data_IF_198872020566
#
_entry.id   IF_198872020566
#
_cell.length_a   1.000
_cell.length_b   1.000
_cell.length_c   1.000
_cell.angle_alpha   90.00
_cell.angle_beta   90.00
_cell.angle_gamma   90.00
#
_symmetry.space_group_name_H-M   'P 1'
#
loop_
_entity.id
_entity.type
_entity.pdbx_description
1 polymer ?
#
# COMPACT_ATOMS: atom_id res chain seq x y z
N UNK A 1 -29.60 7.40 2.03
CA UNK A 1 -28.32 8.63 2.71
C UNK A 1 -26.42 7.79 2.13
N UNK A 2 -26.00 8.51 1.29
CA UNK A 2 -24.56 7.99 1.01
C UNK A 2 -23.67 8.42 1.74
N UNK A 3 -22.63 7.54 2.78
CA UNK A 3 -21.36 8.54 3.25
C UNK A 3 -20.04 7.39 3.27
N UNK A 4 -19.02 8.14 3.43
CA UNK A 4 -17.83 6.78 3.48
C UNK A 4 -17.43 6.71 5.13
N UNK A 5 -16.63 5.72 5.40
CA UNK A 5 -16.70 5.63 6.55
C UNK A 5 -15.76 6.36 7.44
N UNK A 6 -14.39 7.26 6.90
CA UNK A 6 -13.98 8.47 7.46
C UNK A 6 -15.12 9.17 8.17
N UNK A 7 -16.32 9.61 7.26
CA UNK A 7 -16.90 10.53 7.87
C UNK A 7 -17.90 9.82 8.62
N UNK A 8 -18.54 9.47 9.16
CA UNK A 8 -19.29 8.52 10.35
C UNK A 8 -18.21 8.39 11.23
N UNK A 9 -17.36 8.19 11.02
CA UNK A 9 -16.32 8.20 12.34
C UNK A 9 -15.71 9.26 12.59
N UNK A 10 -15.55 10.40 11.82
CA UNK A 10 -14.30 11.82 12.09
C UNK A 10 -14.75 12.64 13.30
N UNK A 11 -16.15 13.32 13.21
CA UNK A 11 -16.61 13.99 13.81
C UNK A 11 -17.63 13.66 14.78
N UNK A 12 -17.66 14.23 16.42
CA UNK A 12 -18.43 14.03 17.11
C UNK A 12 -19.54 14.25 17.22
N UNK A 13 -20.01 15.15 16.36
CA UNK A 13 -22.00 15.91 15.68
C UNK A 13 -22.32 14.15 14.63
N UNK A 14 -21.84 13.73 13.66
CA UNK A 14 -21.19 12.26 12.75
C UNK A 14 -21.94 11.54 14.01
N UNK A 15 -20.80 11.16 14.63
CA UNK A 15 -21.12 9.75 15.53
C UNK A 15 -22.19 9.76 16.17
N UNK A 16 -23.07 10.86 17.06
CA UNK A 16 -23.94 11.30 17.73
C UNK A 16 -25.49 11.55 16.73
N UNK A 17 -24.99 11.83 16.02
CA UNK A 17 -26.57 11.86 14.26
C UNK A 17 -26.67 10.23 14.31
N UNK A 18 -25.47 9.39 13.67
CA UNK A 18 -25.60 8.18 13.19
C UNK A 18 -25.86 7.17 14.59
N UNK A 19 -25.81 6.99 15.50
CA UNK A 19 -26.05 7.04 16.80
C UNK A 19 -27.78 6.77 16.93
N UNK A 20 -28.49 7.70 16.68
CA UNK A 20 -29.79 8.20 17.26
C UNK A 20 -30.70 8.13 15.65
N UNK A 21 -30.02 8.22 14.67
CA UNK A 21 -30.33 7.95 13.59
C UNK A 21 -31.20 6.45 13.10
N UNK A 22 -32.38 6.19 13.25
CA UNK A 22 -32.84 4.99 12.64
C UNK A 22 -32.86 4.77 11.56
N UNK A 23 -31.57 3.35 10.51
CA UNK A 23 -31.41 3.03 9.50
C UNK A 23 -32.26 1.60 9.55
N UNK A 24 -33.18 1.69 8.68
CA UNK A 24 -33.63 -0.07 8.34
C UNK A 24 -32.67 -1.09 7.55
N UNK A 25 -31.39 -0.60 6.85
CA UNK A 25 -30.83 -1.01 5.96
C UNK A 25 -29.02 -0.60 6.17
N UNK A 26 -28.12 -0.74 6.66
CA UNK A 26 -26.54 -0.46 6.50
C UNK A 26 -25.91 -0.84 5.55
N UNK A 27 -25.68 -0.72 4.64
CA UNK A 27 -24.64 -1.36 3.89
C UNK A 27 -23.42 -0.83 3.56
N UNK A 28 -22.15 -1.48 4.09
CA UNK A 28 -20.84 -1.45 4.27
C UNK A 28 -19.96 -2.10 2.80
N UNK A 29 -19.58 -1.52 1.92
CA UNK A 29 -18.90 -1.40 0.95
C UNK A 29 -17.50 -1.78 1.28
N UNK A 30 -16.90 -2.30 0.38
CA UNK A 30 -15.42 -2.81 0.76
C UNK A 30 -14.96 -3.44 2.18
N UNK A 31 -15.51 -4.43 2.58
CA UNK A 31 -15.74 -4.73 3.93
C UNK A 31 -14.21 -5.43 4.77
N UNK A 32 -13.04 -5.47 3.36
CA UNK A 32 -12.02 -6.16 3.98
C UNK A 32 -11.21 -4.15 4.49
N UNK A 33 -12.25 -3.36 5.08
CA UNK A 33 -11.78 -2.49 5.66
C UNK A 33 -11.89 -2.33 6.99
N UNK A 34 -12.85 -3.39 7.62
CA UNK A 34 -13.59 -4.31 8.48
C UNK A 34 -12.88 -5.63 9.33
N UNK A 35 -11.66 -5.41 8.63
CA UNK A 35 -11.21 -6.45 9.27
C UNK A 35 -10.87 -7.37 10.37
N UNK A 36 -10.19 -5.84 11.00
CA UNK A 36 -9.52 -6.00 12.61
C UNK A 36 -10.65 -5.18 13.35
N UNK A 37 -11.24 -5.83 14.48
CA UNK A 37 -12.32 -5.08 15.25
C UNK A 37 -11.45 -4.34 16.25
N UNK A 38 -10.09 -4.42 16.69
CA UNK A 38 -9.46 -3.35 17.30
C UNK A 38 -8.84 -2.04 16.90
N UNK A 39 -9.96 -1.52 15.53
CA UNK A 39 -9.52 -0.25 14.86
C UNK A 39 -10.59 0.35 15.37
N UNK A 40 -9.80 1.57 15.42
CA UNK A 40 -11.28 2.90 15.74
C UNK A 40 -12.11 2.82 15.15
N UNK A 41 -12.27 2.79 13.57
CA UNK A 41 -12.80 2.94 12.13
C UNK A 41 -14.36 1.49 12.58
N UNK A 42 -13.48 0.06 13.22
CA UNK A 42 -14.73 -0.70 13.55
C UNK A 42 -15.86 -0.27 15.27
N UNK A 43 -14.87 0.22 16.07
CA UNK A 43 -15.61 0.60 16.89
C UNK A 43 -16.76 1.93 16.79
N UNK A 44 -16.63 2.49 16.22
CA UNK A 44 -17.29 3.66 15.40
C UNK A 44 -18.14 3.04 14.82
N UNK A 45 -17.99 2.52 14.09
CA UNK A 45 -19.14 1.88 12.73
C UNK A 45 -19.91 0.75 13.60
N UNK A 46 -19.62 -0.02 14.59
CA UNK A 46 -20.22 -1.03 15.23
C UNK A 46 -21.67 -0.27 15.79
N UNK A 47 -21.36 0.73 16.30
CA UNK A 47 -22.19 1.78 17.00
C UNK A 47 -23.40 2.63 16.31
N UNK A 48 -22.76 2.50 14.89
CA UNK A 48 -24.06 3.31 13.97
C UNK A 48 -25.43 1.73 13.83
N UNK A 49 -26.59 2.59 14.08
CA UNK A 49 -28.28 1.95 14.62
C UNK A 49 -28.76 1.47 13.22
N UNK A 50 -28.64 0.18 13.26
CA UNK A 50 -29.20 -0.19 11.59
C UNK A 50 -29.98 -1.51 12.11
N UNK A 51 -30.92 -1.29 12.05
CA UNK A 51 -32.02 -2.91 12.04
C UNK A 51 -31.48 -4.09 10.83
N UNK A 52 -30.77 -3.60 9.98
CA UNK A 52 -30.14 -5.01 8.90
C UNK A 52 -28.84 -4.27 8.26
N UNK A 53 -27.69 -5.14 9.00
CA UNK A 53 -26.70 -4.59 8.17
C UNK A 53 -26.19 -5.82 7.13
N UNK A 54 -25.51 -5.42 5.82
CA UNK A 54 -25.17 -5.80 4.80
C UNK A 54 -23.88 -5.41 4.88
N UNK A 55 -23.02 -6.42 4.23
CA UNK A 55 -21.55 -6.27 3.67
C UNK A 55 -21.23 -7.03 2.48
N UNK A 56 -20.60 -6.07 1.70
CA UNK A 56 -20.59 -6.52 0.19
C UNK A 56 -18.53 -6.16 0.13
N UNK A 57 -17.78 -6.94 0.12
CA UNK A 57 -16.52 -7.51 -0.20
C UNK A 57 -16.17 -8.36 -1.62
N UNK A 58 -15.11 -7.07 -2.31
CA UNK A 58 -14.71 -7.71 -3.81
C UNK A 58 -13.63 -8.87 -3.29
N UNK A 59 -12.60 -8.82 -1.80
CA UNK A 59 -11.86 -9.53 -1.81
C UNK A 59 -12.28 -10.88 -0.92
N UNK A 60 -12.01 -11.78 -1.41
CA UNK A 60 -12.10 -13.52 -0.60
C UNK A 60 -11.43 -12.99 0.91
N UNK A 61 -12.54 -13.14 1.72
CA UNK A 61 -12.05 -13.31 3.28
C UNK A 61 -11.06 -14.16 3.68
N UNK A 62 -9.80 -13.07 3.72
CA UNK A 62 -8.23 -13.78 3.61
C UNK A 62 -8.28 -15.05 4.83
N UNK A 63 -7.73 -15.82 4.87
CA UNK A 63 -7.59 -17.07 5.43
C UNK A 63 -7.39 -17.44 7.05
N UNK A 64 -7.49 -15.80 7.46
CA UNK A 64 -7.29 -15.50 8.92
C UNK A 64 -8.91 -15.46 10.01
N UNK A 65 -8.99 -16.84 10.35
CA UNK A 65 -10.41 -17.01 10.69
C UNK A 65 -10.91 -16.08 11.93
N UNK A 66 -10.01 -14.93 12.48
CA UNK A 66 -10.51 -13.56 13.72
C UNK A 66 -10.73 -12.73 12.39
N UNK A 67 -10.65 -12.27 11.25
CA UNK A 67 -11.01 -11.54 10.34
C UNK A 67 -12.05 -12.00 9.58
N UNK A 68 -12.70 -13.27 9.26
CA UNK A 68 -13.58 -13.50 9.51
C UNK A 68 -14.86 -13.59 10.58
N UNK A 69 -14.39 -13.91 12.03
CA UNK A 69 -15.00 -13.53 12.75
C UNK A 69 -15.43 -12.06 13.20
N UNK A 70 -14.15 -11.60 12.65
CA UNK A 70 -14.67 -10.11 13.18
C UNK A 70 -15.82 -9.42 12.31
N UNK A 71 -15.76 -9.69 10.86
CA UNK A 71 -16.83 -9.40 9.93
C UNK A 71 -17.96 -10.24 10.28
N UNK A 72 -18.00 -11.27 11.08
CA UNK A 72 -19.25 -11.46 11.27
C UNK A 72 -20.01 -11.30 12.55
N UNK A 73 -19.21 -10.77 13.67
CA UNK A 73 -19.59 -10.31 14.58
C UNK A 73 -20.18 -9.00 14.45
N UNK A 74 -19.39 -8.14 13.60
CA UNK A 74 -19.87 -6.77 12.66
C UNK A 74 -20.97 -6.65 12.23
N UNK A 75 -21.49 -7.89 11.73
CA UNK A 75 -22.83 -7.97 10.48
C UNK A 75 -24.49 -8.31 11.19
N UNK A 76 -24.05 -9.29 12.34
CA UNK A 76 -24.34 -10.15 13.33
C UNK A 76 -24.57 -9.87 14.69
N UNK A 77 -24.31 -9.09 15.21
CA UNK A 77 -24.12 -8.95 16.56
C UNK A 77 -25.04 -9.42 17.76
N UNK A 78 -26.34 -8.86 17.13
CA UNK A 78 -27.31 -9.66 18.27
C UNK A 78 -27.41 -11.17 18.22
N UNK A 79 -26.94 -11.89 17.33
CA UNK A 79 -26.81 -13.24 17.23
C UNK A 79 -26.06 -13.88 18.25
N UNK A 80 -24.63 -13.37 18.33
CA UNK A 80 -23.10 -13.45 18.97
C UNK A 80 -23.37 -12.79 20.29
N UNK A 81 -24.12 -12.18 20.67
CA UNK A 81 -23.80 -11.44 21.60
C UNK A 81 -24.96 -12.43 22.45
N UNK A 82 -25.32 -13.09 22.43
CA UNK A 82 -26.12 -14.95 22.89
C UNK A 82 -24.90 -15.25 23.37
N UNK A 83 -24.22 -15.70 22.53
CA UNK A 83 -22.85 -16.52 23.29
C UNK A 83 -21.42 -15.91 23.97
N UNK A 84 -21.46 -14.79 23.94
CA UNK A 84 -20.37 -13.64 23.90
C UNK A 84 -20.70 -12.46 24.66
N UNK A 85 -20.03 -11.86 25.50
CA UNK A 85 -20.01 -10.54 25.89
C UNK A 85 -19.33 -9.71 25.44
N UNK A 86 -18.75 -9.94 24.48
CA UNK A 86 -17.53 -9.38 23.94
C UNK A 86 -16.77 -10.20 22.88
N UNK A 87 -16.43 -9.31 21.59
CA UNK A 87 -15.87 -9.44 20.57
C UNK A 87 -14.45 -10.59 21.08
N UNK A 88 -13.72 -9.91 21.88
CA UNK A 88 -11.94 -10.39 22.78
C UNK A 88 -12.64 -11.52 23.13
N UNK A 89 -13.60 -11.79 24.20
CA UNK A 89 -14.22 -13.33 24.56
C UNK A 89 -14.21 -14.49 23.38
N UNK A 90 -15.00 -14.14 22.39
CA UNK A 90 -14.97 -14.77 21.43
C UNK A 90 -14.01 -15.16 21.00
N UNK A 91 -13.17 -14.30 20.05
CA UNK A 91 -11.92 -14.71 20.12
C UNK A 91 -10.96 -14.96 20.91
N UNK A 92 -11.26 -15.13 22.10
CA UNK A 92 -10.38 -16.22 23.01
C UNK A 92 -10.87 -17.49 23.24
N UNK A 93 -12.35 -17.83 22.88
CA UNK A 93 -12.69 -18.77 22.91
C UNK A 93 -12.31 -19.77 21.41
N UNK A 94 -12.40 -18.90 20.66
CA UNK A 94 -12.06 -19.40 19.21
C UNK A 94 -10.54 -20.30 19.08
N UNK A 95 -9.58 -19.08 19.95
CA UNK A 95 -8.23 -19.20 19.97
C UNK A 95 -7.84 -19.99 21.16
N UNK A 96 -8.58 -20.54 22.69
CA UNK A 96 -8.16 -20.84 23.34
C UNK A 96 -9.00 -22.31 23.22
N UNK A 97 -9.49 -23.24 22.31
CA UNK A 97 -9.21 -24.33 21.81
C UNK A 97 -7.96 -24.80 21.37
N UNK A 98 -7.34 -24.47 21.77
CA UNK A 98 -5.75 -24.69 21.57
C UNK A 98 -5.30 -25.02 22.52
N UNK A 99 -5.24 -26.37 23.33
CA UNK A 99 -4.47 -26.83 24.19
C UNK A 99 -3.08 -27.54 23.46
N UNK A 100 -1.80 -26.89 24.09
CA UNK A 100 -0.64 -27.15 23.46
C UNK A 100 -0.55 -29.09 23.62
N UNK A 101 -1.19 -29.62 22.87
CA UNK A 101 -0.96 -31.28 23.19
C UNK A 101 -0.14 -31.66 21.67
N UNK A 102 0.77 -31.44 21.58
CA UNK A 102 1.74 -32.43 20.50
C UNK A 102 1.97 -32.23 19.31
N UNK A 103 2.60 -31.07 18.98
CA UNK A 103 3.54 -30.88 17.28
C UNK A 103 3.12 -32.25 17.13
N UNK A 104 2.63 -32.18 16.00
CA UNK A 104 3.09 -33.65 14.55
C UNK A 104 1.85 -33.38 13.76
N UNK A 105 0.67 -32.62 14.32
CA UNK A 105 -0.33 -32.54 13.12
C UNK A 105 -1.41 -31.44 12.87
N UNK A 106 -0.70 -30.19 13.46
CA UNK A 106 -1.14 -28.91 13.40
C UNK A 106 -2.03 -28.53 12.71
N UNK A 107 -1.41 -28.07 10.84
CA UNK A 107 -1.41 -27.82 9.65
C UNK A 107 -3.29 -28.85 9.23
N UNK A 108 -3.44 -29.61 9.66
CA UNK A 108 -4.85 -30.74 9.32
C UNK A 108 -5.76 -30.40 9.75
N UNK A 109 -5.55 -30.36 11.17
CA UNK A 109 -6.57 -29.99 12.20
C UNK A 109 -6.92 -28.56 12.65
N UNK A 110 -6.03 -27.60 11.98
CA UNK A 110 -6.54 -25.81 11.57
C UNK A 110 -7.15 -25.89 10.17
N UNK A 111 -6.75 -26.69 9.27
CA UNK A 111 -7.74 -26.85 7.74
C UNK A 111 -9.48 -27.15 7.93
N UNK A 112 -9.12 -28.49 9.17
CA UNK A 112 -10.63 -28.73 9.05
C UNK A 112 -11.28 -28.02 10.31
N UNK A 113 -10.66 -27.31 10.89
CA UNK A 113 -11.97 -25.74 11.82
C UNK A 113 -12.01 -24.95 11.26
N UNK A 114 -10.83 -24.74 9.71
CA UNK A 114 -11.12 -23.54 9.09
C UNK A 114 -12.61 -24.22 8.03
N UNK A 115 -12.48 -25.41 7.32
CA UNK A 115 -13.70 -26.00 7.16
C UNK A 115 -14.77 -25.94 7.91
N UNK A 116 -14.79 -26.66 8.89
CA UNK A 116 -16.09 -26.34 9.72
C UNK A 116 -16.79 -24.77 10.07
N UNK A 117 -15.67 -24.21 10.38
CA UNK A 117 -16.57 -22.94 10.64
C UNK A 117 -16.60 -21.97 9.18
N UNK A 118 -16.47 -22.31 8.11
CA UNK A 118 -16.74 -21.63 6.96
C UNK A 118 -17.98 -22.54 6.81
N UNK A 119 -18.24 -23.66 6.56
CA UNK A 119 -19.60 -24.70 6.48
C UNK A 119 -20.87 -23.83 7.12
N UNK A 120 -20.59 -23.82 8.63
CA UNK A 120 -21.54 -22.89 9.52
C UNK A 120 -21.90 -21.70 9.10
N UNK A 121 -20.80 -20.82 8.29
CA UNK A 121 -20.43 -19.53 7.85
C UNK A 121 -21.19 -19.49 6.27
N UNK A 122 -21.69 -20.65 5.43
CA UNK A 122 -22.16 -20.54 4.10
C UNK A 122 -23.13 -20.34 4.22
N UNK A 123 -23.97 -20.23 4.80
CA UNK A 123 -25.81 -19.78 4.83
C UNK A 123 -25.84 -18.44 4.75
N UNK A 124 -24.60 -17.46 5.90
CA UNK A 124 -24.60 -16.03 5.39
C UNK A 124 -23.77 -15.78 4.50
N UNK A 125 -23.49 -16.40 4.03
CA UNK A 125 -22.15 -15.56 2.93
C UNK A 125 -22.59 -16.26 1.66
N UNK A 126 -23.02 -15.09 0.43
CA UNK A 126 -22.96 -15.02 -1.33
C UNK A 126 -21.72 -15.43 -1.31
N UNK A 127 -21.16 -15.71 -2.34
CA UNK A 127 -19.91 -15.81 -2.80
C UNK A 127 -20.45 -16.58 -4.62
N UNK A 128 -20.49 -15.97 -6.02
CA UNK A 128 -19.99 -16.37 -6.84
C UNK A 128 -18.84 -16.26 -7.26
N UNK A 129 -17.83 -16.79 -8.24
CA UNK A 129 -16.69 -16.76 -9.31
C UNK A 129 -17.43 -15.94 -10.33
N UNK A 130 -16.71 -15.69 -11.02
CA UNK A 130 -16.40 -15.13 -12.39
C UNK A 130 -16.82 -15.95 -13.50
N UNK A 131 -16.37 -17.08 -13.88
CA UNK A 131 -16.56 -17.80 -14.59
C UNK A 131 -17.72 -18.77 -14.25
N UNK A 132 -18.89 -18.66 -13.05
CA UNK A 132 -19.83 -18.79 -12.74
C UNK A 132 -21.24 -18.08 -13.65
N UNK A 133 -20.95 -16.73 -13.48
CA UNK A 133 -21.76 -15.97 -13.77
C UNK A 133 -21.79 -15.15 -15.50
N UNK A 134 -20.40 -15.08 -15.83
CA UNK A 134 -20.02 -14.07 -16.57
C UNK A 134 -19.19 -15.29 -17.86
N UNK A 135 -20.18 -15.71 -18.71
CA UNK A 135 -19.66 -16.67 -19.72
C UNK A 135 -18.99 -15.89 -20.83
N UNK A 136 -19.00 -14.73 -21.13
CA UNK A 136 -18.52 -13.71 -22.16
C UNK A 136 -17.02 -13.40 -21.86
N UNK A 137 -16.53 -13.24 -20.88
CA UNK A 137 -15.44 -13.09 -19.97
C UNK A 137 -14.48 -13.66 -20.37
N UNK A 138 -13.60 -12.99 -21.46
CA UNK A 138 -11.83 -13.49 -22.02
C UNK A 138 -10.86 -13.97 -20.50
N UNK A 139 -10.43 -15.34 -21.06
CA UNK A 139 -9.42 -15.64 -20.50
C UNK A 139 -8.33 -14.95 -19.77
N UNK A 140 -8.42 -14.75 -18.37
CA UNK A 140 -6.96 -13.86 -17.95
C UNK A 140 -5.71 -14.65 -18.25
N UNK A 141 -4.78 -14.26 -18.53
CA UNK A 141 -3.43 -14.72 -18.82
C UNK A 141 -2.37 -14.07 -18.02
N UNK A 142 -1.71 -14.84 -17.48
CA UNK A 142 -0.63 -14.12 -16.13
C UNK A 142 0.48 -14.75 -16.70
N UNK A 143 1.28 -13.58 -16.86
CA UNK A 143 2.81 -13.95 -17.01
C UNK A 143 3.69 -13.58 -15.89
N UNK A 144 4.66 -13.80 -15.69
CA UNK A 144 5.68 -13.22 -14.79
C UNK A 144 7.20 -12.76 -15.65
N UNK A 145 7.32 -11.80 -15.82
CA UNK A 145 8.78 -10.96 -16.80
C UNK A 145 9.66 -11.22 -15.40
N UNK A 146 10.95 -11.78 -15.45
CA UNK A 146 12.19 -11.64 -14.53
C UNK A 146 12.94 -10.50 -15.40
N UNK A 147 13.14 -9.28 -14.23
CA UNK A 147 13.94 -8.63 -14.95
C UNK A 147 15.31 -8.35 -14.42
N UNK A 148 16.42 -8.17 -15.28
CA UNK A 148 17.60 -8.08 -14.50
C UNK A 148 17.96 -6.94 -13.87
N UNK A 149 19.02 -6.54 -13.27
CA UNK A 149 19.19 -5.38 -12.75
C UNK A 149 20.39 -5.41 -13.63
N UNK A 150 20.64 -3.56 -13.59
CA UNK A 150 21.81 -2.69 -14.21
C UNK A 150 22.95 -3.04 -13.61
N UNK A 151 24.30 -2.97 -14.16
CA UNK A 151 25.26 -2.98 -13.35
C UNK A 151 25.78 -1.94 -12.38
N UNK A 152 25.22 -0.64 -12.49
CA UNK A 152 25.09 0.27 -11.17
C UNK A 152 23.73 -0.34 -10.34
N UNK A 153 23.20 -0.51 -10.71
CA UNK A 153 21.74 -1.11 -9.90
C UNK A 153 22.46 -2.30 -8.84
N UNK A 154 23.05 -2.72 -9.66
CA UNK A 154 23.34 -4.55 -9.11
C UNK A 154 24.35 -4.26 -7.97
N UNK A 155 25.83 -3.30 -8.38
CA UNK A 155 26.34 -2.56 -7.43
C UNK A 155 25.84 -2.41 -5.78
N UNK A 156 25.32 -1.48 -5.97
CA UNK A 156 24.61 -0.87 -4.72
C UNK A 156 23.58 -2.04 -4.02
N UNK A 157 22.64 -2.67 -4.69
CA UNK A 157 21.65 -3.80 -4.46
C UNK A 157 22.77 -4.40 -3.41
N UNK A 158 24.01 -5.17 -4.04
CA UNK A 158 24.81 -6.28 -3.22
C UNK A 158 25.52 -5.86 -2.35
N UNK A 159 26.01 -4.44 -2.31
CA UNK A 159 27.02 -3.60 -1.24
C UNK A 159 25.87 -3.72 -0.01
N UNK A 160 24.87 -2.90 -0.23
CA UNK A 160 23.66 -2.89 0.83
C UNK A 160 23.08 -4.44 1.31
N UNK A 161 23.19 -5.51 0.51
CA UNK A 161 23.22 -6.70 0.83
C UNK A 161 23.79 -6.94 1.97
N UNK A 162 25.37 -6.61 1.03
CA UNK A 162 26.70 -6.97 2.31
C UNK A 162 26.75 -6.41 3.80
N UNK A 163 26.41 -4.84 3.62
CA UNK A 163 26.21 -4.07 4.84
C UNK A 163 25.48 -4.64 6.43
N UNK A 164 24.02 -5.27 5.16
CA UNK A 164 23.15 -6.05 6.37
C UNK A 164 23.62 -6.90 6.83
N UNK A 165 24.64 -8.15 6.11
CA UNK A 165 24.43 -9.22 6.69
C UNK A 165 25.78 -8.89 7.85
N UNK A 166 26.85 -8.03 7.50
CA UNK A 166 27.45 -7.44 8.43
C UNK A 166 27.10 -7.35 9.74
N UNK A 167 26.01 -6.08 9.69
CA UNK A 167 25.35 -5.59 10.57
C UNK A 167 24.39 -6.94 11.60
N UNK A 168 23.76 -7.77 10.90
CA UNK A 168 23.42 -8.90 11.63
C UNK A 168 24.08 -9.70 12.30
N UNK A 169 25.71 -10.06 11.74
CA UNK A 169 26.58 -10.96 12.73
C UNK A 169 27.19 -9.94 13.80
N UNK A 170 26.71 -8.69 13.77
CA UNK A 170 27.55 -8.19 14.58
C UNK A 170 25.89 -8.04 16.18
N UNK A 171 24.82 -8.63 15.40
CA UNK A 171 23.75 -8.82 16.83
C UNK A 171 22.98 -7.65 16.53
N UNK A 172 22.93 -6.34 15.78
CA UNK A 172 22.06 -5.72 15.83
C UNK A 172 20.78 -5.77 15.25
N UNK A 173 19.47 -5.99 15.59
CA UNK A 173 18.54 -5.94 15.12
C UNK A 173 18.17 -5.21 14.15
N UNK A 174 17.33 -6.02 12.79
CA UNK A 174 17.06 -5.59 11.77
C UNK A 174 16.04 -4.27 11.57
N UNK A 175 16.07 -3.31 11.09
CA UNK A 175 15.50 -1.88 10.92
C UNK A 175 14.95 -2.11 9.36
N UNK A 176 13.42 -2.33 9.75
CA UNK A 176 12.15 -2.52 8.93
C UNK A 176 12.43 -1.10 7.48
N UNK A 177 13.61 0.26 7.60
CA UNK A 177 14.00 0.71 6.70
C UNK A 177 14.84 0.73 5.90
N UNK A 178 15.47 -0.75 6.44
CA UNK A 178 16.95 -1.06 5.22
C UNK A 178 15.72 -2.29 4.42
N UNK A 179 15.07 -3.10 4.44
CA UNK A 179 14.15 -3.70 3.43
C UNK A 179 13.65 -2.85 2.92
N UNK A 180 13.05 -1.86 3.47
CA UNK A 180 13.03 -0.48 2.39
C UNK A 180 13.85 0.22 1.30
N UNK A 181 14.64 0.32 1.64
CA UNK A 181 16.33 0.56 0.72
C UNK A 181 16.46 -0.47 -0.26
N UNK A 182 16.63 -1.72 0.43
CA UNK A 182 16.32 -2.42 -1.10
C UNK A 182 14.98 -3.06 -1.95
N UNK A 183 13.62 -2.46 -1.55
CA UNK A 183 12.82 -2.43 -2.30
C UNK A 183 13.29 -1.25 -3.00
N UNK A 184 13.13 -0.65 -2.66
CA UNK A 184 13.50 0.73 -3.61
C UNK A 184 14.18 0.54 -4.67
N UNK A 185 15.76 -0.13 -4.07
CA UNK A 185 16.70 0.01 -5.49
C UNK A 185 16.01 -0.66 -6.55
N UNK A 186 15.94 -2.16 -5.92
CA UNK A 186 15.17 -3.05 -7.01
C UNK A 186 14.04 -2.09 -7.83
N UNK A 187 13.57 -1.36 -7.95
CA UNK A 187 12.71 -0.91 -8.50
C UNK A 187 13.32 0.21 -9.35
N UNK A 188 13.70 1.13 -8.72
CA UNK A 188 14.99 1.59 -9.41
C UNK A 188 16.05 2.77 -8.69
N UNK A 189 17.11 2.91 -9.59
CA UNK A 189 18.44 3.25 -8.34
C UNK A 189 17.89 4.62 -7.79
N UNK A 190 17.76 5.50 -8.67
CA UNK A 190 17.13 7.47 -8.53
C UNK A 190 16.43 6.98 -6.68
N UNK A 191 15.88 6.23 -6.64
CA UNK A 191 14.97 6.12 -5.11
C UNK A 191 16.18 6.11 -4.41
N UNK A 192 17.30 6.06 -4.27
CA UNK A 192 18.34 5.66 -3.66
C UNK A 192 19.66 6.96 -3.67
N UNK A 193 19.99 7.53 -3.14
CA UNK A 193 21.18 8.56 -2.66
C UNK A 193 22.28 8.55 -3.04
N UNK A 194 22.80 8.91 -4.53
CA UNK A 194 23.83 8.19 -4.92
C UNK A 194 24.77 9.31 -5.69
N UNK A 195 23.71 10.19 -6.65
CA UNK A 195 24.77 11.57 -6.72
C UNK A 195 24.61 12.26 -6.41
N UNK A 196 23.77 12.70 -5.36
CA UNK A 196 23.91 13.80 -4.40
C UNK A 196 24.65 13.34 -3.20
N UNK A 197 25.79 13.06 -3.07
CA UNK A 197 26.79 13.00 -2.14
C UNK A 197 26.27 14.40 -1.17
N UNK A 198 27.11 14.17 -0.08
CA UNK A 198 27.12 15.68 0.84
C UNK A 198 27.74 16.54 0.49
N UNK A 199 28.85 16.85 0.03
CA UNK A 199 29.58 18.04 -0.26
C UNK A 199 28.53 18.76 -1.66
N UNK A 200 28.14 17.58 -2.22
CA UNK A 200 26.98 18.34 -3.39
C UNK A 200 25.46 19.09 -2.89
N UNK A 201 25.22 18.20 -1.60
CA UNK A 201 23.97 18.74 -1.06
C UNK A 201 24.39 19.78 -0.16
N UNK A 202 25.22 19.96 0.92
CA UNK A 202 25.74 21.17 1.16
C UNK A 202 25.66 22.47 0.43
N UNK A 203 26.35 22.31 -1.01
CA UNK A 203 26.09 23.42 -1.97
C UNK A 203 24.97 23.65 -2.27
N UNK A 204 23.99 22.62 -2.40
CA UNK A 204 22.65 22.96 -2.90
C UNK A 204 21.60 23.94 -2.18
N UNK A 205 21.96 23.32 -0.53
CA UNK A 205 21.41 24.53 0.25
C UNK A 205 21.91 25.22 0.46
N UNK A 206 23.24 25.73 0.55
CA UNK A 206 23.83 27.14 0.31
C UNK A 206 23.30 28.05 -0.55
N UNK A 207 23.00 27.65 -1.80
CA UNK A 207 22.75 28.06 -2.82
C UNK A 207 21.06 28.75 -2.60
N UNK A 208 20.18 27.85 -2.64
CA UNK A 208 18.89 27.55 -2.08
C UNK A 208 18.28 28.88 -1.05
N UNK A 209 19.57 28.55 0.10
CA UNK A 209 18.95 29.74 1.21
C UNK A 209 19.94 31.23 0.78
N UNK A 210 20.68 31.05 -0.32
CA UNK A 210 21.25 32.55 -0.78
C UNK A 210 20.10 33.26 -1.67
N UNK A 211 19.31 32.15 -2.61
CA UNK A 211 18.74 33.00 -3.69
C UNK A 211 17.11 32.83 -3.32
N UNK A 212 16.70 31.69 -2.51
CA UNK A 212 15.62 31.91 -2.55
C UNK A 212 14.76 32.07 -1.60
N UNK A 213 13.19 32.65 -1.68
CA UNK A 213 12.46 33.06 -0.72
C UNK A 213 12.32 32.59 0.50
N UNK A 214 12.01 30.68 0.04
CA UNK A 214 11.20 30.11 0.77
C UNK A 214 12.38 29.35 1.96
N UNK A 215 13.34 29.52 1.36
CA UNK A 215 14.58 28.80 2.52
C UNK A 215 15.65 30.34 2.91
N UNK A 216 15.14 31.52 2.68
CA UNK A 216 16.08 32.78 2.87
C UNK A 216 16.32 33.15 4.47
N UNK A 217 15.09 32.00 5.11
CA UNK A 217 15.16 32.21 6.69
C UNK A 217 15.76 31.14 7.19
N UNK A 218 16.02 29.77 6.66
CA UNK A 218 16.41 28.76 7.18
C UNK A 218 18.17 28.75 7.12
N UNK A 219 18.48 27.73 7.91
CA UNK A 219 20.17 27.95 8.39
C UNK A 219 20.59 26.62 7.15
N UNK A 220 21.30 27.11 6.25
CA UNK A 220 21.81 25.97 5.30
C UNK A 220 22.20 24.59 5.79
N UNK A 221 22.55 24.42 7.00
CA UNK A 221 23.29 23.43 7.41
C UNK A 221 21.80 22.28 7.51
N UNK A 222 20.66 22.57 8.38
CA UNK A 222 19.51 21.71 8.67
C UNK A 222 18.68 21.61 7.17
N UNK A 223 19.00 22.62 6.31
CA UNK A 223 18.99 21.96 4.45
C UNK A 223 19.26 21.32 4.42
N UNK A 224 20.58 21.17 4.66
CA UNK A 224 21.37 20.16 3.89
C UNK A 224 21.16 18.75 4.91
N UNK A 225 20.79 18.69 5.80
CA UNK A 225 20.41 17.49 6.70
C UNK A 225 19.46 17.24 6.43
N UNK A 226 18.21 18.17 6.09
CA UNK A 226 16.92 17.26 5.26
C UNK A 226 17.09 16.73 4.21
N UNK A 227 17.36 17.43 3.27
CA UNK A 227 18.36 16.81 1.87
C UNK A 227 18.91 15.78 2.18
N UNK A 228 19.72 15.30 2.85
CA UNK A 228 20.36 14.04 2.61
C UNK A 228 19.91 12.95 3.20
N UNK A 229 18.44 13.23 3.89
CA UNK A 229 17.40 12.19 3.50
C UNK A 229 16.81 11.72 2.16
N UNK A 230 16.82 12.62 1.27
CA UNK A 230 16.37 12.73 0.24
C UNK A 230 16.91 11.59 -0.72
N UNK A 231 16.33 10.79 -1.82
CA UNK A 231 16.72 10.51 -2.81
C UNK A 231 16.96 10.85 -4.08
N UNK A 232 17.91 10.36 -4.71
CA UNK A 232 18.39 11.31 -6.31
C UNK A 232 17.39 12.01 -7.06
N UNK A 233 16.55 10.99 -7.10
CA UNK A 233 15.01 11.35 -7.74
C UNK A 233 14.54 12.78 -7.12
N UNK A 234 14.17 12.71 -5.98
CA UNK A 234 13.50 14.24 -4.78
C UNK A 234 14.16 15.19 -5.19
N UNK A 235 15.68 15.55 -5.18
CA UNK A 235 16.89 15.99 -4.69
C UNK A 235 16.88 16.69 -6.14
N UNK A 236 16.97 15.96 -7.41
CA UNK A 236 16.75 16.81 -8.51
C UNK A 236 15.35 17.45 -8.95
N UNK A 237 14.51 16.96 -8.78
CA UNK A 237 12.74 17.18 -8.49
C UNK A 237 12.84 18.49 -8.11
N UNK A 238 13.23 18.74 -6.92
CA UNK A 238 13.66 20.05 -5.85
C UNK A 238 14.52 21.01 -6.58
N UNK A 239 15.73 20.41 -7.52
CA UNK A 239 16.75 21.21 -7.93
C UNK A 239 15.67 22.08 -9.36
N UNK A 240 14.70 21.38 -9.72
CA UNK A 240 14.33 21.75 -11.05
C UNK A 240 13.31 23.08 -10.93
N UNK A 241 12.46 22.74 -9.96
CA UNK A 241 11.45 24.06 -9.37
C UNK A 241 12.36 25.35 -9.27
N UNK A 242 13.36 25.43 -8.66
CA UNK A 242 14.04 26.92 -9.10
C UNK A 242 15.26 26.97 -9.98
N UNK A 243 15.24 28.53 -10.63
CA UNK A 243 16.14 28.71 -11.71
C UNK A 243 17.87 28.42 -11.53
N UNK A 244 18.01 29.23 -9.79
CA UNK A 244 19.11 29.25 -8.78
C UNK A 244 19.78 27.82 -9.09
N UNK A 245 19.45 26.01 -9.03
CA UNK A 245 19.76 24.99 -8.52
C UNK A 245 19.61 24.25 -10.20
N UNK A 246 18.87 24.51 -11.28
CA UNK A 246 18.43 23.83 -12.06
C UNK A 246 20.17 23.40 -12.71
N UNK A 247 21.13 24.22 -12.36
CA UNK A 247 22.40 23.09 -12.69
C UNK A 247 22.68 22.13 -11.81
N UNK A 248 22.00 21.51 -10.91
CA UNK A 248 22.26 20.50 -10.34
C UNK A 248 21.42 19.46 -10.57
N UNK A 249 20.48 19.49 -11.37
CA UNK A 249 19.24 18.72 -11.95
C UNK A 249 20.17 17.31 -13.08
N UNK A 250 20.20 16.36 -12.60
CA UNK A 250 20.33 15.12 -13.53
C UNK A 250 19.73 15.10 -14.40
N UNK A 251 20.60 14.38 -15.51
CA UNK A 251 19.85 14.38 -16.91
C UNK A 251 18.37 13.70 -16.91
N UNK A 252 17.55 13.64 -17.56
CA UNK A 252 16.22 12.90 -17.40
C UNK A 252 16.29 11.82 -18.24
N UNK A 253 17.28 11.40 -18.88
CA UNK A 253 17.47 10.15 -19.38
C UNK A 253 17.98 9.19 -18.15
N UNK A 254 18.49 9.44 -16.96
CA UNK A 254 18.61 8.61 -15.72
C UNK A 254 17.39 8.20 -15.59
N UNK A 255 16.15 8.30 -15.82
CA UNK A 255 15.01 8.21 -15.35
C UNK A 255 14.65 6.94 -16.15
N UNK A 256 15.25 6.72 -17.04
CA UNK A 256 14.55 5.02 -18.18
C UNK A 256 16.13 4.25 -17.82
N UNK A 257 16.72 4.78 -16.99
CA UNK A 257 17.93 3.02 -16.47
C UNK A 257 17.67 3.35 -15.27
N UNK A 258 16.70 1.71 -15.31
CA UNK A 258 16.97 0.76 -14.92
C UNK A 258 16.32 -0.48 -15.36
N UNK A 259 16.56 -1.46 -14.37
CA UNK A 259 16.20 -3.33 -14.83
C UNK A 259 14.62 -3.26 -15.31
N UNK A 260 13.97 -2.44 -14.41
CA UNK A 260 12.64 -2.70 -15.03
C UNK A 260 12.16 -1.76 -16.18
N UNK A 261 12.52 -0.59 -15.95
CA UNK A 261 12.47 0.14 -17.09
C UNK A 261 13.13 -0.03 -18.59
N UNK A 262 13.81 -0.68 -18.93
CA UNK A 262 14.67 -1.53 -20.02
C UNK A 262 14.14 -2.44 -20.24
N UNK A 263 12.71 -3.09 -19.45
CA UNK A 263 12.05 -4.47 -19.96
C UNK A 263 10.88 -3.69 -20.51
N UNK A 264 10.32 -2.47 -19.82
CA UNK A 264 8.86 -1.37 -20.02
C UNK A 264 9.24 -1.22 -21.46
N UNK A 265 10.83 -0.40 -21.61
CA UNK A 265 10.64 -0.13 -23.30
C UNK A 265 10.80 -1.39 -23.96
N UNK A 266 10.54 -2.39 -24.51
CA UNK A 266 10.59 -3.54 -24.66
C UNK A 266 8.95 -3.80 -25.00
N UNK A 267 8.41 -3.84 -23.95
CA UNK A 267 6.41 -4.12 -23.64
C UNK A 267 5.69 -2.87 -24.38
N UNK A 268 6.10 -2.14 -24.19
CA UNK A 268 5.35 -0.73 -24.33
C UNK A 268 5.15 -0.30 -26.08
N UNK A 269 5.80 -0.62 -26.54
CA UNK A 269 5.78 -0.35 -28.13
C UNK A 269 4.88 -1.17 -28.61
N UNK A 270 4.82 -2.65 -28.18
CA UNK A 270 4.03 -3.69 -29.02
C UNK A 270 2.53 -3.56 -28.39
N UNK A 271 2.21 -3.25 -27.41
CA UNK A 271 1.08 -3.05 -26.35
C UNK A 271 0.57 -1.83 -27.69
N UNK A 272 1.09 -0.48 -27.49
CA UNK A 272 0.54 0.31 -28.22
C UNK A 272 -0.03 0.19 -29.79
N UNK A 273 1.29 -0.66 -30.35
CA UNK A 273 0.94 -1.27 -31.62
C UNK A 273 -0.33 -1.92 -31.84
N UNK A 274 -0.97 -2.73 -31.26
CA UNK A 274 -2.30 -3.42 -31.06
C UNK A 274 -3.50 -2.50 -30.29
N UNK A 275 -3.04 -1.14 -29.69
CA UNK A 275 -3.90 -0.16 -29.46
C UNK A 275 -4.28 -0.68 -28.31
N UNK A 276 -4.18 -1.22 -27.52
CA UNK A 276 -3.92 -2.06 -26.16
C UNK A 276 -3.79 -0.98 -25.08
N UNK A 277 -4.44 -0.46 -23.76
CA UNK A 277 -4.50 0.13 -22.65
C UNK A 277 -4.00 -0.91 -21.88
N UNK A 278 -2.73 0.23 -20.93
CA UNK A 278 -2.38 -0.47 -19.89
C UNK A 278 -2.45 -0.03 -18.47
N UNK A 279 -2.55 -0.61 -17.91
CA UNK A 279 -2.64 -0.50 -16.19
C UNK A 279 -0.87 -0.36 -15.63
N UNK A 280 -0.74 0.41 -14.98
CA UNK A 280 0.81 0.09 -14.23
C UNK A 280 0.76 0.76 -12.43
N UNK A 281 0.59 -0.48 -12.04
CA UNK A 281 0.67 -0.49 -10.39
C UNK A 281 1.72 -0.13 -9.26
N UNK A 282 1.83 0.87 -8.57
CA UNK A 282 3.14 0.79 -7.68
C UNK A 282 3.02 0.67 -6.36
N UNK A 283 3.54 0.53 -5.63
CA UNK A 283 3.32 0.53 -4.25
C UNK A 283 3.66 2.08 -3.94
N UNK A 284 5.21 2.31 -4.59
CA UNK A 284 5.94 3.64 -4.25
C UNK A 284 4.87 4.65 -4.80
N UNK A 285 5.00 6.06 -4.39
CA UNK A 285 4.49 7.20 -5.15
C UNK A 285 5.26 7.70 -5.74
N UNK A 286 6.32 7.39 -5.01
CA UNK A 286 8.22 8.13 -5.98
C UNK A 286 8.09 7.17 -7.17
N UNK A 287 8.27 6.01 -7.41
CA UNK A 287 8.19 5.57 -8.50
C UNK A 287 7.14 5.55 -9.99
N UNK A 288 5.74 6.76 -9.82
CA UNK A 288 5.01 7.03 -10.08
C UNK A 288 5.22 8.11 -10.38
N UNK A 289 6.14 9.18 -10.04
CA UNK A 289 6.49 10.38 -9.97
C UNK A 289 7.89 10.16 -11.17
N UNK A 290 8.77 8.75 -11.19
CA UNK A 290 9.69 8.30 -12.40
C UNK A 290 9.13 7.97 -13.20
N UNK A 291 8.19 7.24 -13.17
CA UNK A 291 7.20 6.66 -14.29
C UNK A 291 6.56 7.63 -15.63
N UNK A 292 6.51 8.87 -14.44
CA UNK A 292 5.87 10.02 -15.69
C UNK A 292 6.73 10.94 -16.44
N UNK A 293 8.05 10.75 -16.01
CA UNK A 293 8.88 11.37 -16.68
C UNK A 293 9.61 10.68 -17.97
N UNK A 294 9.34 9.56 -17.59
CA UNK A 294 9.89 8.21 -18.49
C UNK A 294 8.86 8.28 -19.61
N UNK A 295 7.43 8.12 -19.33
CA UNK A 295 6.36 8.79 -19.91
C UNK A 295 6.59 9.55 -21.19
N UNK A 296 6.99 10.99 -20.34
CA UNK A 296 7.27 12.07 -21.08
C UNK A 296 7.95 11.86 -22.26
N UNK A 297 8.87 11.42 -21.85
CA UNK A 297 10.29 10.88 -22.62
C UNK A 297 10.03 9.91 -23.97
N UNK A 298 9.27 9.23 -23.33
CA UNK A 298 8.68 8.34 -24.63
C UNK A 298 7.48 8.93 -25.54
N UNK A 299 6.86 10.49 -25.26
CA UNK A 299 6.37 10.46 -25.41
C UNK A 299 4.94 9.41 -25.69
N UNK A 300 4.31 9.10 -24.69
CA UNK A 300 3.33 8.45 -24.06
C UNK A 300 2.06 9.41 -23.14
N UNK A 301 0.63 9.19 -23.93
CA UNK A 301 -0.21 9.89 -22.77
C UNK A 301 -0.63 8.97 -21.68
N UNK A 302 -0.63 9.79 -20.57
CA UNK A 302 -1.16 9.05 -19.51
C UNK A 302 -2.32 10.09 -18.07
N UNK A 303 -2.39 9.31 -17.50
CA UNK A 303 -3.28 9.89 -16.44
C UNK A 303 -2.75 8.80 -14.95
N UNK A 304 -2.46 9.59 -14.00
CA UNK A 304 -2.29 9.55 -12.68
C UNK A 304 -3.37 9.43 -11.24
N UNK A 305 -3.27 8.10 -11.36
CA UNK A 305 -4.72 8.46 -9.60
C UNK A 305 -3.70 7.90 -8.56
N UNK A 306 -3.42 8.24 -7.59
CA UNK A 306 -2.98 8.19 -6.33
C UNK A 306 -3.66 8.75 -5.13
N UNK A 307 -3.18 8.72 -3.80
CA UNK A 307 -4.03 8.93 -2.80
C UNK A 307 -4.28 10.59 -2.44
N UNK A 308 -3.35 11.34 -2.78
CA UNK A 308 -3.37 12.54 -2.99
C UNK A 308 -4.47 13.23 -4.06
N UNK A 309 -4.82 12.74 -5.25
CA UNK A 309 -5.71 12.59 -5.98
C UNK A 309 -6.91 13.45 -5.25
N UNK A 310 -7.78 14.43 -5.61
CA UNK A 310 -8.99 14.87 -5.25
C UNK A 310 -10.20 13.87 -5.67
N UNK A 311 -10.70 13.28 -4.48
CA UNK A 311 -12.45 12.79 -4.72
C UNK A 311 -12.89 13.12 -6.35
N UNK A 312 -13.14 14.32 -6.38
CA UNK A 312 -13.96 14.37 -7.68
C UNK A 312 -13.06 14.46 -9.31
N UNK A 313 -11.36 14.49 -8.77
CA UNK A 313 -10.57 13.94 -10.02
C UNK A 313 -10.48 12.57 -10.10
N UNK A 314 -11.28 11.68 -9.61
CA UNK A 314 -10.93 10.23 -9.26
C UNK A 314 -12.23 9.33 -10.42
#
# INVERSE_FOLDING_TARGET
>A
LLTTYNMVGSKAEDRKFFKRFRINYVIYDEGHLLKNCSTDRYKNLMKVYGERKILLTGTPLQNNLVELISLMYFTMTELFTKYCDDIGQLLQQFQQKIPALEAKSGALYEADKIEQAKAILRPYILRRLKQDVLSCLPKKHDTVVRCAMIPEQKEIYVDLVREFRELELNGEKYTSSRLMQLRQIANHPLLYRRFYQDEKVIQIAKVLCAKENEYRKKNSDHVAEDLAFLSDFAISQLCSKYTSTQKFCLDEAVAVDSGKFRELDKLLPSIKDKGDKVLIFSQFTSIMDILEVYLKLRNYKYCRLDGATPVMER
#
